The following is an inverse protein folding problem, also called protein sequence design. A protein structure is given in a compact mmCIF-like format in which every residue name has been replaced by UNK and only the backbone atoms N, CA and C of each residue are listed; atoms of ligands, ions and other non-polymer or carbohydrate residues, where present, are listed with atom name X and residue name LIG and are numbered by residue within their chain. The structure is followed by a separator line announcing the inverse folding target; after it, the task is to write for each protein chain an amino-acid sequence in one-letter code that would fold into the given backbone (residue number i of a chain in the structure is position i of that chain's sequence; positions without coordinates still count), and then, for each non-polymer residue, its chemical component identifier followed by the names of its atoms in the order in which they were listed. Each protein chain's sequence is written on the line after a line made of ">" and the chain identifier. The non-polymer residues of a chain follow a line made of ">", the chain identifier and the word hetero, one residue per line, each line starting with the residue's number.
data_IF_971899412600
#
_entry.id   IF_971899412600
#
_cell.length_a   1.000
_cell.length_b   1.000
_cell.length_c   1.000
_cell.angle_alpha   90.00
_cell.angle_beta   90.00
_cell.angle_gamma   90.00
#
_symmetry.space_group_name_H-M   'P 1'
#
loop_
_entity.id
_entity.type
_entity.pdbx_description
1 polymer ?
#
# COMPACT_ATOMS: atom_id res chain seq x y z
N UNK A 1 12.80 -3.80 33.46
CA UNK A 1 12.09 -4.86 33.56
C UNK A 1 11.89 -5.94 32.63
N UNK A 2 10.34 -6.04 32.04
CA UNK A 2 10.58 -6.99 30.89
C UNK A 2 10.31 -6.42 29.48
N UNK A 3 11.01 -6.49 28.46
CA UNK A 3 11.30 -5.65 27.55
C UNK A 3 10.05 -6.54 26.41
N UNK A 4 9.47 -6.00 26.08
CA UNK A 4 8.14 -6.60 25.72
C UNK A 4 8.06 -6.56 23.49
N UNK A 5 7.90 -7.63 22.74
CA UNK A 5 8.05 -7.32 22.08
C UNK A 5 6.48 -6.58 21.17
N UNK A 6 6.51 -5.71 20.17
CA UNK A 6 5.24 -4.96 19.84
C UNK A 6 5.52 -5.51 18.02
N UNK A 7 4.30 -6.20 17.46
CA UNK A 7 3.95 -6.35 16.22
C UNK A 7 3.93 -4.93 15.33
N UNK A 8 4.25 -5.20 14.17
CA UNK A 8 3.70 -4.21 13.19
C UNK A 8 1.81 -4.09 13.19
N UNK A 9 1.32 -4.84 13.03
CA UNK A 9 -0.44 -4.97 13.28
C UNK A 9 -0.23 -4.19 14.79
N UNK A 10 -0.24 -4.09 15.88
CA UNK A 10 -0.23 -3.81 17.30
C UNK A 10 0.32 -1.53 17.15
N UNK A 11 1.31 -1.87 16.75
CA UNK A 11 1.91 -0.34 16.30
C UNK A 11 0.97 0.05 15.37
N UNK A 12 0.33 -0.47 14.16
CA UNK A 12 -0.23 0.44 13.33
C UNK A 12 -1.61 0.67 14.32
N UNK A 13 -2.09 -0.28 15.44
CA UNK A 13 -3.20 -0.12 15.61
C UNK A 13 -3.21 1.40 16.59
N UNK A 14 -1.95 1.71 17.42
CA UNK A 14 -1.71 2.40 18.07
C UNK A 14 -1.64 3.75 17.72
N UNK A 15 -1.02 3.93 16.23
CA UNK A 15 -0.82 4.98 15.46
C UNK A 15 -2.07 6.06 14.80
N UNK A 16 -2.97 4.88 14.72
CA UNK A 16 -4.57 5.82 14.39
C UNK A 16 -5.49 5.80 15.89
N UNK A 17 -4.93 5.51 17.05
CA UNK A 17 -5.89 5.34 17.98
C UNK A 17 -4.73 6.62 18.60
N UNK A 18 -4.18 7.28 18.20
CA UNK A 18 -3.60 8.76 18.48
C UNK A 18 -2.94 8.44 19.95
N UNK A 19 -2.06 7.11 20.06
CA UNK A 19 -1.64 7.15 21.21
C UNK A 19 -0.26 7.56 21.03
N UNK A 20 -0.28 8.47 22.11
CA UNK A 20 1.59 9.10 22.15
C UNK A 20 2.34 8.50 22.62
N UNK A 21 3.46 8.20 21.55
CA UNK A 21 4.47 7.54 21.16
C UNK A 21 5.72 8.21 21.02
N UNK A 22 6.57 7.64 22.00
CA UNK A 22 8.27 7.79 21.45
C UNK A 22 9.26 7.04 20.87
N UNK A 23 9.56 7.14 19.63
CA UNK A 23 10.07 6.27 18.65
C UNK A 23 11.63 6.49 18.88
N UNK A 24 12.69 5.72 19.36
CA UNK A 24 13.81 5.57 19.14
C UNK A 24 14.48 4.69 17.94
N UNK A 25 14.94 5.65 16.99
CA UNK A 25 14.89 5.00 16.09
C UNK A 25 16.94 4.22 15.76
N UNK A 26 17.05 3.41 15.97
CA UNK A 26 18.62 2.44 16.57
C UNK A 26 19.64 2.52 15.14
N UNK A 27 18.73 2.69 14.07
CA UNK A 27 19.27 2.77 12.10
C UNK A 27 20.36 3.78 12.32
N UNK A 28 21.20 3.71 11.25
CA UNK A 28 22.03 4.92 10.83
C UNK A 28 21.01 5.76 10.08
N UNK A 29 22.22 7.35 10.51
CA UNK A 29 21.19 8.47 9.97
C UNK A 29 20.60 8.10 8.37
N UNK A 30 21.55 7.15 6.94
CA UNK A 30 21.14 7.39 5.78
C UNK A 30 19.95 6.60 5.97
N UNK A 31 19.62 5.26 6.82
CA UNK A 31 18.59 4.86 6.73
C UNK A 31 17.16 5.39 7.46
N UNK A 32 17.09 6.61 8.17
CA UNK A 32 16.70 6.87 8.81
C UNK A 32 16.22 8.35 7.54
N UNK A 33 16.67 8.58 6.72
CA UNK A 33 16.47 9.80 5.96
C UNK A 33 16.13 8.86 5.03
N UNK A 34 16.34 7.98 4.37
CA UNK A 34 15.92 7.12 3.15
C UNK A 34 14.30 7.39 3.44
N UNK A 35 14.37 7.05 4.98
CA UNK A 35 12.81 6.22 5.35
C UNK A 35 12.53 6.33 7.18
N UNK A 36 11.01 6.35 7.58
CA UNK A 36 10.72 6.25 8.92
C UNK A 36 9.75 5.91 8.99
N UNK A 37 9.11 5.65 10.41
CA UNK A 37 7.50 5.64 10.83
C UNK A 37 7.13 7.13 11.03
N UNK A 38 6.22 7.74 10.28
CA UNK A 38 5.45 8.36 11.11
C UNK A 38 4.16 8.62 11.47
N UNK A 39 3.68 9.73 11.85
CA UNK A 39 2.17 9.50 12.49
C UNK A 39 1.91 11.08 13.48
N UNK A 40 0.87 11.86 13.76
CA UNK A 40 0.76 12.62 14.19
C UNK A 40 0.74 12.99 15.67
N UNK A 41 0.83 11.40 16.63
CA UNK A 41 1.12 11.25 17.45
C UNK A 41 2.47 10.99 17.87
N UNK A 42 3.55 10.34 17.16
CA UNK A 42 5.02 10.12 16.99
C UNK A 42 5.31 11.05 17.25
N UNK A 43 6.45 10.90 18.42
CA UNK A 43 8.20 11.86 18.15
C UNK A 43 8.69 11.15 18.39
N UNK A 44 9.56 10.99 16.94
CA UNK A 44 10.90 10.57 17.05
C UNK A 44 12.32 10.81 17.47
N UNK A 45 13.09 10.06 17.66
CA UNK A 45 14.59 10.70 18.34
C UNK A 45 15.42 9.52 17.31
N UNK A 46 16.54 10.18 16.56
CA UNK A 46 17.68 8.86 16.06
C UNK A 46 18.85 8.70 16.81
N UNK A 47 18.83 8.17 17.31
CA UNK A 47 20.10 7.67 17.62
C UNK A 47 21.22 6.33 17.01
N UNK A 48 22.09 6.68 16.67
CA UNK A 48 22.34 4.73 16.02
C UNK A 48 23.08 4.13 16.60
N UNK A 49 22.94 2.73 16.88
CA UNK A 49 23.25 1.86 17.28
C UNK A 49 24.73 1.85 17.87
N UNK A 50 25.43 2.28 17.28
CA UNK A 50 27.06 2.39 17.38
C UNK A 50 27.04 3.31 18.29
N UNK A 51 26.51 4.21 18.77
CA UNK A 51 26.57 5.64 19.44
C UNK A 51 26.40 4.72 21.07
N UNK A 52 25.76 4.04 20.91
CA UNK A 52 25.20 3.39 22.45
C UNK A 52 25.65 1.93 23.10
N UNK A 53 26.35 1.47 22.36
CA UNK A 53 27.48 -0.09 22.48
C UNK A 53 27.88 0.38 23.98
N UNK A 54 28.20 1.11 24.52
CA UNK A 54 28.94 1.34 25.63
C UNK A 54 28.07 1.44 26.35
N UNK A 55 26.67 1.70 26.38
CA UNK A 55 24.95 1.85 27.08
C UNK A 55 24.30 2.88 26.47
N UNK A 56 23.11 3.27 27.61
CA UNK A 56 22.41 4.40 27.45
C UNK A 56 22.88 5.53 28.22
N UNK A 57 23.28 6.48 28.11
CA UNK A 57 23.86 7.82 28.71
C UNK A 57 22.52 8.52 29.14
N UNK A 58 23.15 9.01 29.82
CA UNK A 58 22.17 10.07 31.16
C UNK A 58 21.45 11.10 29.91
N UNK A 59 21.97 11.45 29.32
CA UNK A 59 21.60 12.56 28.14
C UNK A 59 20.47 11.96 27.33
N UNK A 60 21.21 10.99 26.99
CA UNK A 60 19.53 9.84 26.29
C UNK A 60 18.49 10.19 26.93
N UNK A 61 18.59 9.78 28.27
CA UNK A 61 17.36 9.50 29.23
C UNK A 61 16.57 10.77 29.64
N UNK A 62 17.07 11.73 29.60
CA UNK A 62 16.49 12.94 29.79
C UNK A 62 15.53 13.18 28.01
N UNK A 63 16.11 12.91 27.39
CA UNK A 63 15.32 13.10 26.12
C UNK A 63 14.24 12.10 25.87
N UNK A 64 14.02 10.91 26.83
CA UNK A 64 12.84 9.93 26.73
C UNK A 64 11.85 10.58 27.62
N UNK A 65 10.46 10.74 26.51
CA UNK A 65 9.59 11.72 27.66
C UNK A 65 9.17 10.46 28.77
N UNK A 66 8.70 10.58 29.77
CA UNK A 66 8.16 9.45 30.69
C UNK A 66 6.73 9.87 30.80
N UNK A 67 5.83 10.36 29.98
CA UNK A 67 4.93 10.01 29.65
C UNK A 67 4.16 9.49 28.52
N UNK A 68 5.02 8.38 27.72
CA UNK A 68 4.46 8.45 26.53
C UNK A 68 5.13 6.89 26.69
N UNK A 69 4.52 5.92 25.47
CA UNK A 69 5.22 4.63 25.88
C UNK A 69 6.70 4.77 24.76
N UNK A 70 7.44 3.71 24.99
CA UNK A 70 8.82 4.29 24.64
C UNK A 70 9.15 3.07 23.12
N UNK A 71 8.92 3.14 22.27
CA UNK A 71 9.38 2.06 21.37
C UNK A 71 10.52 2.44 20.41
N UNK A 72 11.53 1.10 20.63
CA UNK A 72 13.24 0.70 20.04
C UNK A 72 12.87 0.43 18.62
N UNK A 73 13.28 0.50 17.52
CA UNK A 73 13.04 0.47 16.36
C UNK A 73 14.75 0.29 15.55
N UNK A 74 15.00 -0.84 14.19
CA UNK A 74 15.95 -0.98 14.08
C UNK A 74 15.68 -2.03 12.80
N UNK A 75 16.71 -2.55 12.17
CA UNK A 75 16.39 -2.40 10.31
C UNK A 75 15.43 -3.69 10.40
N UNK A 76 16.00 -4.95 11.79
CA UNK A 76 15.71 -6.04 11.59
C UNK A 76 14.79 -6.80 13.15
N UNK A 77 15.61 -6.38 14.21
CA UNK A 77 15.14 -6.25 15.44
C UNK A 77 16.46 -6.72 16.46
N UNK A 78 17.42 -6.81 16.10
CA UNK A 78 18.57 -7.42 16.82
C UNK A 78 18.95 -5.97 17.71
N UNK A 79 19.35 -5.23 17.23
CA UNK A 79 19.77 -3.52 17.64
C UNK A 79 18.95 -3.28 18.77
N UNK A 80 17.54 -3.53 18.48
CA UNK A 80 16.73 -2.67 18.92
C UNK A 80 15.91 -3.10 20.23
N UNK A 81 16.62 -4.60 20.31
CA UNK A 81 16.15 -5.67 21.48
C UNK A 81 17.27 -5.42 22.52
N UNK A 82 18.49 -5.23 21.95
CA UNK A 82 19.83 -4.71 23.06
C UNK A 82 19.30 -3.36 23.66
N UNK A 83 19.15 -2.63 22.59
CA UNK A 83 19.24 -1.03 22.96
C UNK A 83 18.01 -0.83 24.32
N UNK A 84 16.60 -1.75 24.21
CA UNK A 84 15.26 -1.81 24.88
C UNK A 84 15.91 -2.97 25.73
N UNK A 85 16.48 -3.65 26.15
CA UNK A 85 17.21 -4.19 27.28
C UNK A 85 17.78 -2.95 28.10
N UNK A 86 18.90 -2.52 27.90
CA UNK A 86 19.75 -1.28 28.29
C UNK A 86 18.74 -0.58 28.74
N UNK A 87 17.47 0.09 28.34
CA UNK A 87 16.74 1.33 28.98
C UNK A 87 15.97 0.63 29.83
N UNK A 88 15.52 -0.86 29.75
CA UNK A 88 14.32 -1.44 30.61
C UNK A 88 15.34 -1.75 32.02
N UNK A 89 16.65 -2.16 31.72
CA UNK A 89 17.89 -1.86 33.13
C UNK A 89 17.79 -0.42 33.79
N UNK A 90 18.12 0.65 32.97
CA UNK A 90 17.91 2.17 33.55
C UNK A 90 16.05 2.56 33.93
N UNK A 91 15.30 1.31 34.17
CA UNK A 91 14.34 1.73 34.64
C UNK A 91 12.68 2.46 33.33
N UNK A 92 13.31 2.31 32.59
CA UNK A 92 12.02 2.65 31.12
C UNK A 92 11.51 1.71 31.21
N UNK A 93 9.93 1.97 31.12
CA UNK A 93 8.78 1.02 30.58
C UNK A 93 9.17 0.98 28.47
N UNK A 94 9.56 -0.30 28.03
CA UNK A 94 9.97 -0.10 26.42
C UNK A 94 9.37 -1.26 25.92
N UNK A 95 9.10 -1.00 24.39
CA UNK A 95 9.00 -2.00 23.66
C UNK A 95 10.03 -2.36 22.73
N UNK A 96 10.32 -3.33 21.60
CA UNK A 96 10.90 -3.46 20.42
C UNK A 96 10.07 -3.65 19.08
N UNK A 97 10.22 -3.05 18.18
CA UNK A 97 9.22 -3.69 16.84
C UNK A 97 9.79 -5.00 16.61
N UNK A 98 9.14 -6.44 17.00
CA UNK A 98 9.23 -7.37 16.23
C UNK A 98 9.46 -7.20 14.96
N UNK A 99 10.92 -8.06 14.04
CA UNK A 99 10.90 -7.83 12.87
C UNK A 99 11.42 -6.76 12.19
N UNK A 100 11.87 -5.72 13.00
CA UNK A 100 11.76 -4.59 13.12
C UNK A 100 11.69 -3.96 11.43
N UNK A 101 11.98 -2.31 11.36
CA UNK A 101 11.43 -2.09 9.94
C UNK A 101 11.52 -2.88 8.71
N UNK A 102 12.46 -3.94 8.68
CA UNK A 102 12.04 -4.98 7.57
C UNK A 102 10.33 -5.19 7.65
N UNK A 103 9.71 -5.86 9.04
CA UNK A 103 8.77 -6.58 9.35
C UNK A 103 7.25 -5.24 9.58
N UNK A 104 7.45 -4.14 9.53
CA UNK A 104 6.84 -3.06 9.38
C UNK A 104 6.22 -2.43 7.84
N UNK A 105 7.76 -2.53 6.84
CA UNK A 105 7.97 -2.24 5.50
C UNK A 105 7.14 -3.48 4.61
N UNK A 106 6.81 -4.84 5.51
CA UNK A 106 6.22 -5.96 4.68
C UNK A 106 4.93 -5.88 5.58
N UNK A 107 4.37 -5.00 6.40
CA UNK A 107 3.18 -5.16 6.61
C UNK A 107 2.11 -4.54 5.25
N UNK A 108 1.21 -5.05 5.35
CA UNK A 108 -0.17 -4.79 4.61
C UNK A 108 -1.17 -4.73 5.46
N UNK A 109 -2.32 -3.46 5.73
CA UNK A 109 -3.50 -3.56 6.28
C UNK A 109 -4.59 -3.28 5.78
N UNK A 110 -5.28 -4.51 5.88
CA UNK A 110 -6.51 -4.32 4.88
C UNK A 110 -7.69 -3.56 5.76
N UNK A 111 -8.81 -2.57 4.71
CA UNK A 111 -9.12 -1.64 5.03
C UNK A 111 -10.60 -2.13 4.27
N UNK A 112 -11.44 -2.31 5.31
CA UNK A 112 -12.87 -2.17 4.37
C UNK A 112 -13.03 -0.94 3.42
N UNK A 113 -13.41 -0.85 2.21
CA UNK A 113 -13.44 0.43 1.66
C UNK A 113 -15.32 0.21 1.54
N UNK A 114 -15.75 -0.83 1.17
CA UNK A 114 -16.89 -1.14 1.15
C UNK A 114 -18.05 -2.31 0.95
N UNK A 115 -19.41 -2.41 0.61
CA UNK A 115 -20.20 -3.03 0.10
C UNK A 115 -20.35 -2.53 -1.28
N UNK A 116 -21.08 -3.35 -2.33
CA UNK A 116 -21.11 -3.37 -3.45
C UNK A 116 -22.92 -3.32 -3.35
N UNK A 117 -23.49 -2.06 -4.36
CA UNK A 117 -24.92 -1.84 -4.10
C UNK A 117 -25.67 -2.83 -4.66
N UNK A 118 -25.53 -3.80 -5.87
CA UNK A 118 -26.16 -4.92 -5.94
C UNK A 118 -26.53 -5.68 -4.76
N UNK A 119 -25.61 -5.86 -3.58
CA UNK A 119 -25.19 -7.05 -2.62
C UNK A 119 -24.26 -8.24 -3.07
N UNK A 120 -23.96 -8.73 -1.70
CA UNK A 120 -23.26 -9.90 -1.55
C UNK A 120 -21.93 -9.99 -2.15
N UNK A 121 -21.22 -8.70 -2.04
CA UNK A 121 -19.49 -8.72 -2.13
C UNK A 121 -19.63 -6.98 -1.46
N UNK A 122 -17.86 -7.44 -1.12
CA UNK A 122 -17.44 -6.15 -0.31
C UNK A 122 -15.72 -5.83 -1.38
N UNK A 123 -15.43 -4.38 -0.76
CA UNK A 123 -13.97 -4.38 -1.38
C UNK A 123 -13.07 -3.92 -0.30
N UNK A 124 -11.89 -4.57 -0.47
CA UNK A 124 -11.13 -3.94 0.67
C UNK A 124 -9.43 -3.62 0.11
N UNK A 125 -9.31 -2.52 0.64
CA UNK A 125 -7.73 -1.74 0.31
C UNK A 125 -6.63 -2.32 1.39
N UNK A 126 -5.58 -3.08 0.72
CA UNK A 126 -4.43 -3.21 1.45
C UNK A 126 -3.61 -2.48 1.91
N UNK A 127 -3.36 -1.50 2.88
CA UNK A 127 -2.48 -0.58 2.86
C UNK A 127 -0.99 -0.49 2.97
N UNK A 128 0.09 -0.37 2.42
CA UNK A 128 2.00 -0.78 2.60
C UNK A 128 2.16 0.66 3.30
N UNK A 129 2.03 0.76 4.72
CA UNK A 129 2.04 2.06 5.12
C UNK A 129 3.93 2.50 4.68
N UNK A 130 5.09 1.38 4.81
CA UNK A 130 6.27 1.54 4.68
C UNK A 130 7.11 1.86 3.30
N UNK A 131 5.95 1.68 1.99
CA UNK A 131 6.25 2.06 1.02
C UNK A 131 5.06 2.67 0.01
N UNK A 132 3.94 3.22 0.90
CA UNK A 132 2.96 3.92 0.12
C UNK A 132 2.41 2.79 -1.04
N UNK A 133 2.35 1.64 -1.26
CA UNK A 133 2.08 0.89 -1.76
C UNK A 133 0.30 0.29 -1.55
N UNK A 134 -0.41 0.42 -2.76
CA UNK A 134 -2.04 0.01 -2.25
C UNK A 134 -2.29 -0.91 -2.93
N UNK A 135 -2.81 -2.39 -2.77
CA UNK A 135 -3.46 -3.71 -3.29
C UNK A 135 -4.50 -3.44 -2.69
N UNK A 136 -5.69 -4.06 -3.70
CA UNK A 136 -7.05 -4.35 -3.73
C UNK A 136 -7.67 -6.06 -3.51
N UNK A 137 -8.48 -6.09 -2.62
CA UNK A 137 -9.40 -7.53 -3.13
C UNK A 137 -10.91 -7.50 -3.10
N UNK A 138 -11.60 -8.08 -3.89
CA UNK A 138 -12.97 -7.45 -4.40
C UNK A 138 -13.03 -8.90 -4.31
N UNK A 139 -14.04 -9.09 -2.53
CA UNK A 139 -14.89 -10.60 -2.74
C UNK A 139 -16.47 -10.38 -2.86
N UNK A 140 -16.96 -11.63 -3.77
CA UNK A 140 -18.63 -12.16 -3.81
C UNK A 140 -18.47 -13.42 -3.78
N UNK A 141 -19.44 -13.80 -2.89
CA UNK A 141 -20.41 -15.11 -3.27
C UNK A 141 -19.10 -16.19 -2.79
N UNK A 142 -18.12 -16.49 -2.35
CA UNK A 142 -17.16 -17.14 -2.42
C UNK A 142 -15.94 -17.05 -3.23
N UNK A 143 -16.06 -16.28 -3.95
CA UNK A 143 -14.80 -16.05 -4.67
C UNK A 143 -14.09 -14.32 -4.76
N UNK A 144 -12.89 -14.11 -4.64
CA UNK A 144 -12.07 -13.13 -4.16
C UNK A 144 -10.96 -12.69 -6.21
N UNK A 145 -11.17 -11.40 -6.24
CA UNK A 145 -10.34 -10.92 -7.73
C UNK A 145 -8.79 -10.12 -6.92
N UNK A 146 -8.03 -9.77 -6.70
CA UNK A 146 -6.89 -9.39 -5.90
C UNK A 146 -6.07 -8.44 -7.24
N UNK A 147 -6.28 -7.40 -7.18
CA UNK A 147 -5.49 -6.42 -8.23
C UNK A 147 -4.18 -5.67 -7.37
N UNK A 148 -2.90 -6.07 -8.26
CA UNK A 148 -1.94 -5.00 -7.66
C UNK A 148 -1.28 -5.99 -6.98
N UNK A 149 -1.71 -6.98 -6.43
CA UNK A 149 -0.63 -8.11 -5.17
C UNK A 149 1.27 -7.74 -4.82
N UNK A 150 1.07 -7.42 -3.65
CA UNK A 150 2.20 -7.23 -3.43
C UNK A 150 3.04 -8.69 -3.16
N UNK A 151 4.19 -8.49 -3.03
CA UNK A 151 5.76 -9.69 -2.73
C UNK A 151 4.96 -10.81 -1.87
N UNK A 152 4.39 -10.07 -0.83
CA UNK A 152 4.40 -10.87 0.45
C UNK A 152 2.82 -11.21 0.18
N UNK A 153 2.45 -12.31 -0.57
CA UNK A 153 1.30 -13.33 -1.15
C UNK A 153 0.60 -14.06 0.24
N UNK A 154 0.79 -14.63 1.30
CA UNK A 154 0.43 -15.06 2.30
C UNK A 154 -0.67 -14.36 2.52
N UNK A 155 -0.35 -12.50 2.67
CA UNK A 155 -1.05 -11.92 3.35
C UNK A 155 -2.66 -11.86 2.96
N UNK A 156 -2.97 -11.96 1.54
CA UNK A 156 -3.99 -12.00 1.02
C UNK A 156 -4.54 -13.76 0.87
N UNK A 157 -3.72 -14.49 0.65
CA UNK A 157 -4.41 -16.36 1.50
C UNK A 157 -5.11 -16.29 2.43
N UNK A 158 -4.29 -15.74 3.61
CA UNK A 158 -4.56 -15.54 4.89
C UNK A 158 -6.27 -15.10 5.20
N UNK A 159 -5.91 -13.90 4.31
CA UNK A 159 -7.25 -12.90 4.43
C UNK A 159 -8.92 -13.41 4.03
N UNK A 160 -8.38 -14.13 2.76
CA UNK A 160 -9.34 -15.42 1.66
C UNK A 160 -9.58 -16.06 2.86
N UNK A 161 -8.69 -16.93 2.89
CA UNK A 161 -9.18 -17.92 4.24
C UNK A 161 -10.35 -17.70 5.14
N UNK A 162 -9.99 -16.30 5.69
CA UNK A 162 -10.89 -15.63 6.79
C UNK A 162 -12.01 -15.42 6.91
N UNK A 163 -12.08 -15.02 5.84
CA UNK A 163 -13.25 -14.85 4.63
C UNK A 163 -14.29 -15.99 3.97
N UNK A 164 -13.59 -17.16 4.21
CA UNK A 164 -14.14 -18.03 3.64
C UNK A 164 -14.22 -18.29 1.80
N UNK A 165 -13.50 -17.35 1.23
CA UNK A 165 -13.32 -16.89 -0.39
C UNK A 165 -12.00 -17.58 -0.83
N UNK A 166 -12.10 -18.14 -1.69
CA UNK A 166 -11.20 -18.54 -2.88
C UNK A 166 -10.55 -17.21 -3.56
N UNK A 167 -9.57 -17.47 -4.21
CA UNK A 167 -9.11 -15.88 -5.14
C UNK A 167 -9.05 -16.70 -6.61
N UNK A 168 -9.79 -16.41 -6.62
CA UNK A 168 -10.24 -16.64 -8.87
C UNK A 168 -9.16 -15.91 -9.80
N UNK A 169 -8.98 -14.96 -9.79
CA UNK A 169 -8.34 -14.01 -10.16
C UNK A 169 -7.28 -13.00 -9.61
N UNK A 170 -6.15 -12.86 -10.08
CA UNK A 170 -5.06 -12.41 -9.73
C UNK A 170 -4.55 -11.14 -11.22
N UNK A 171 -5.22 -9.74 -10.88
CA UNK A 171 -4.63 -8.31 -12.24
C UNK A 171 -3.90 -7.86 -11.64
N UNK A 172 -2.75 -7.67 -12.57
CA UNK A 172 -1.65 -6.01 -12.07
C UNK A 172 -2.69 -5.11 -13.65
N UNK A 173 -2.38 -4.11 -12.39
CA UNK A 173 -2.90 -2.80 -13.21
C UNK A 173 -2.29 -1.99 -14.82
N UNK A 174 -0.87 -2.61 -13.83
CA UNK A 174 0.58 -2.42 -14.98
C UNK A 174 1.74 -3.43 -14.66
N UNK A 175 2.63 -3.36 -15.40
CA UNK A 175 4.01 -4.09 -14.83
C UNK A 175 4.90 -2.75 -14.03
N UNK A 176 4.66 -3.00 -12.50
CA UNK A 176 5.27 -2.50 -11.36
C UNK A 176 6.70 -2.14 -11.90
N UNK A 177 7.19 -1.14 -12.14
CA UNK A 177 8.81 -0.61 -12.14
C UNK A 177 9.66 -0.73 -10.40
N UNK A 178 8.50 -0.25 -9.47
CA UNK A 178 9.16 0.67 -8.58
C UNK A 178 9.00 -1.07 -7.23
N UNK A 179 8.71 -2.13 -7.74
CA UNK A 179 8.68 -3.44 -6.80
C UNK A 179 8.35 -4.63 -7.63
N UNK A 180 8.61 -5.53 -7.09
CA UNK A 180 8.50 -6.95 -7.77
C UNK A 180 6.94 -7.35 -7.30
N UNK A 181 5.88 -7.35 -8.23
CA UNK A 181 5.14 -7.92 -8.15
C UNK A 181 4.81 -9.23 -7.50
N UNK A 182 3.75 -9.30 -6.69
CA UNK A 182 3.42 -10.70 -5.87
C UNK A 182 2.53 -10.97 -6.75
N UNK A 183 1.43 -10.97 -8.00
CA UNK A 183 0.43 -11.24 -8.83
C UNK A 183 0.73 -12.87 -9.41
N UNK A 184 2.06 -12.75 -10.11
CA UNK A 184 2.66 -13.92 -10.55
C UNK A 184 2.35 -15.07 -9.53
N UNK A 185 3.00 -14.98 -8.57
CA UNK A 185 3.40 -15.90 -7.64
C UNK A 185 2.04 -16.36 -6.57
N UNK A 186 1.44 -14.78 -6.54
CA UNK A 186 -0.06 -15.51 -5.64
C UNK A 186 -1.44 -16.58 -6.66
N UNK A 187 -0.83 -16.17 -7.89
CA UNK A 187 -1.68 -16.98 -9.27
C UNK A 187 -1.23 -18.57 -8.96
N UNK A 188 0.04 -18.71 -8.98
CA UNK A 188 0.72 -20.06 -8.78
C UNK A 188 0.21 -20.73 -7.56
N UNK A 189 0.09 -20.17 -5.89
CA UNK A 189 -0.01 -20.52 -5.13
C UNK A 189 -1.61 -21.11 -5.04
N UNK A 190 -2.53 -20.02 -5.46
CA UNK A 190 -3.78 -20.01 -5.57
C UNK A 190 -4.59 -20.98 -6.71
N UNK A 191 -4.51 -21.20 -7.92
CA UNK A 191 -4.98 -21.68 -9.01
C UNK A 191 -5.42 -20.42 -9.84
N UNK A 192 -5.16 -19.44 -9.55
CA UNK A 192 -6.00 -18.23 -9.95
C UNK A 192 -5.62 -18.26 -11.48
N UNK A 193 -6.50 -17.17 -11.91
CA UNK A 193 -5.89 -16.66 -13.33
C UNK A 193 -5.43 -15.44 -12.91
N UNK A 194 -3.64 -15.42 -13.89
CA UNK A 194 -3.44 -14.32 -14.25
C UNK A 194 -3.64 -13.06 -15.08
N UNK A 195 -3.89 -12.01 -14.83
CA UNK A 195 -3.78 -11.07 -15.77
C UNK A 195 -2.89 -9.99 -15.73
N UNK A 196 -2.54 -9.74 -17.03
CA UNK A 196 -1.68 -8.53 -17.21
C UNK A 196 -2.21 -7.69 -18.60
N UNK A 197 -1.60 -6.51 -18.40
CA UNK A 197 -1.39 -5.64 -19.67
C UNK A 197 -0.81 -6.14 -21.01
N UNK A 198 -1.02 -6.74 -22.24
CA UNK A 198 -0.39 -6.72 -22.97
C UNK A 198 1.21 -6.30 -23.33
N UNK A 199 0.67 -4.78 -23.78
CA UNK A 199 1.64 -3.83 -24.06
C UNK A 199 2.43 -3.70 -23.09
N UNK A 200 2.42 -4.23 -21.90
CA UNK A 200 4.15 -3.99 -20.51
C UNK A 200 4.42 -5.91 -20.75
N UNK A 201 3.70 -6.69 -21.10
CA UNK A 201 3.94 -7.91 -21.08
C UNK A 201 5.08 -8.32 -22.36
N UNK A 202 5.31 -7.95 -23.54
CA UNK A 202 5.82 -8.18 -24.31
C UNK A 202 6.67 -8.99 -24.09
N UNK A 203 7.79 -8.73 -23.23
CA UNK A 203 8.81 -9.76 -22.94
C UNK A 203 9.12 -10.92 -22.08
N UNK A 204 7.29 -11.05 -21.29
CA UNK A 204 6.82 -12.14 -20.32
C UNK A 204 6.99 -13.24 -21.28
N UNK A 205 7.63 -14.24 -20.52
CA UNK A 205 7.79 -15.93 -20.96
C UNK A 205 7.30 -16.87 -19.92
N UNK A 206 6.06 -16.17 -19.12
CA UNK A 206 5.11 -17.49 -18.00
C UNK A 206 3.53 -16.96 -18.91
N UNK A 207 3.01 -17.64 -18.88
CA UNK A 207 1.48 -18.19 -18.89
C UNK A 207 0.76 -16.88 -18.10
N UNK A 208 -0.36 -16.09 -18.90
CA UNK A 208 -0.95 -14.56 -18.35
C UNK A 208 -2.27 -14.68 -19.97
N UNK A 209 -3.50 -14.14 -18.99
CA UNK A 209 -4.78 -14.06 -19.75
C UNK A 209 -4.43 -12.48 -20.16
N UNK A 210 -5.48 -11.82 -20.87
CA UNK A 210 -4.26 -10.59 -21.37
C UNK A 210 -5.50 -9.80 -20.88
N UNK A 211 -5.12 -8.52 -20.33
CA UNK A 211 -6.17 -6.93 -19.94
C UNK A 211 -6.82 -6.52 -21.74
N UNK A 212 -7.60 -6.89 -22.06
CA UNK A 212 -7.97 -5.66 -23.20
C UNK A 212 -9.42 -5.13 -23.04
N UNK A 213 -9.45 -3.86 -23.00
CA UNK A 213 -10.67 -3.38 -22.99
C UNK A 213 -12.15 -3.93 -23.71
N UNK A 214 -12.77 -4.16 -23.09
CA UNK A 214 -14.37 -4.78 -23.43
C UNK A 214 -14.21 -6.22 -23.01
N UNK A 215 -13.15 -6.64 -22.47
CA UNK A 215 -13.15 -8.11 -21.80
C UNK A 215 -13.89 -7.68 -20.79
N UNK A 216 -14.57 -9.14 -20.23
CA UNK A 216 -15.41 -9.30 -18.94
C UNK A 216 -14.58 -10.22 -17.73
N UNK A 217 -14.57 -9.92 -16.92
CA UNK A 217 -13.76 -10.44 -15.44
C UNK A 217 -14.94 -10.42 -14.57
N UNK A 218 -15.31 -11.27 -14.36
CA UNK A 218 -16.56 -11.70 -13.11
C UNK A 218 -15.85 -12.73 -12.25
N UNK A 219 -16.58 -12.22 -10.90
CA UNK A 219 -16.55 -12.83 -9.58
C UNK A 219 -17.83 -13.07 -8.65
N UNK A 220 -17.62 -14.40 -8.13
CA UNK A 220 -19.27 -14.58 -6.89
C UNK A 220 -20.13 -15.23 -7.99
N UNK A 221 -19.84 -16.07 -8.64
CA UNK A 221 -21.25 -16.84 -9.98
C UNK A 221 -21.88 -15.17 -10.94
N UNK A 222 -20.76 -14.33 -11.31
CA UNK A 222 -21.20 -13.06 -12.01
C UNK A 222 -21.77 -12.16 -11.85
N UNK A 223 -21.81 -11.85 -10.44
CA UNK A 223 -22.36 -10.61 -9.34
C UNK A 223 -21.67 -10.02 -9.78
N UNK A 224 -20.23 -9.71 -9.02
CA UNK A 224 -19.40 -8.49 -9.85
C UNK A 224 -18.56 -8.44 -10.98
N UNK A 225 -18.75 -7.33 -11.39
CA UNK A 225 -18.13 -6.86 -13.09
C UNK A 225 -16.80 -6.41 -12.77
N UNK A 226 -15.89 -6.75 -13.24
CA UNK A 226 -14.10 -6.34 -13.34
C UNK A 226 -13.94 -5.76 -14.93
N UNK A 227 -14.14 -4.15 -15.27
CA UNK A 227 -14.09 -3.75 -16.85
C UNK A 227 -12.63 -3.25 -16.53
N UNK A 228 -11.68 -3.88 -17.49
CA UNK A 228 -10.45 -3.42 -17.78
C UNK A 228 -10.72 -2.45 -18.90
N UNK A 229 -10.21 -1.01 -18.80
CA UNK A 229 -9.96 0.16 -19.35
C UNK A 229 -8.70 0.08 -19.92
N UNK A 230 -8.10 0.59 -21.05
CA UNK A 230 -7.14 1.44 -21.42
C UNK A 230 -6.71 2.31 -21.10
N UNK A 231 -5.48 3.06 -20.27
CA UNK A 231 -5.14 3.54 -19.83
C UNK A 231 -3.79 4.34 -19.71
N UNK A 232 -3.46 4.47 -21.26
CA UNK A 232 -1.73 4.34 -21.23
C UNK A 232 -1.49 5.75 -20.75
N UNK A 233 0.12 6.08 -19.77
CA UNK A 233 0.30 7.26 -18.84
C UNK A 233 1.54 6.75 -18.14
N UNK A 234 1.29 6.40 -17.20
CA UNK A 234 2.64 5.88 -16.32
C UNK A 234 3.15 4.64 -17.09
N UNK A 235 2.84 3.43 -17.60
CA UNK A 235 3.57 3.33 -18.99
C UNK A 235 2.19 2.87 -19.67
N UNK A 236 3.06 2.29 -21.09
CA UNK A 236 2.31 1.83 -22.08
C UNK A 236 1.10 0.95 -22.20
N UNK A 237 1.28 0.22 -21.30
CA UNK A 237 -0.03 -0.94 -20.80
C UNK A 237 -0.75 -0.10 -19.76
N UNK A 238 -0.96 0.64 -19.10
CA UNK A 238 -1.29 1.17 -18.06
C UNK A 238 -2.54 0.54 -18.19
N UNK A 239 -3.17 0.09 -17.29
CA UNK A 239 -5.10 -0.41 -17.41
C UNK A 239 -5.56 -0.27 -16.36
N UNK A 240 -6.53 0.60 -16.15
CA UNK A 240 -7.41 0.86 -14.91
C UNK A 240 -8.45 -0.13 -15.08
N UNK A 241 -9.35 -0.43 -13.84
CA UNK A 241 -10.47 -1.29 -13.87
C UNK A 241 -11.45 -0.37 -13.17
N UNK A 242 -12.85 -0.88 -13.96
CA UNK A 242 -13.86 -0.15 -13.31
C UNK A 242 -14.47 -1.62 -12.77
N UNK A 243 -14.93 -1.27 -11.25
CA UNK A 243 -15.71 -2.60 -10.72
C UNK A 243 -16.99 -2.01 -10.26
N UNK A 244 -17.67 -2.87 -10.83
CA UNK A 244 -19.12 -2.84 -10.53
C UNK A 244 -20.08 -1.88 -11.27
N UNK A 245 -19.18 -0.99 -11.58
CA UNK A 245 -19.72 0.74 -11.59
C UNK A 245 -19.97 1.69 -10.48
N UNK A 246 -18.90 0.95 -9.36
CA UNK A 246 -18.83 2.20 -8.06
C UNK A 246 -17.39 2.72 -7.79
N UNK A 247 -16.40 1.88 -8.68
CA UNK A 247 -15.03 2.23 -8.01
C UNK A 247 -13.90 2.05 -8.91
N UNK A 248 -13.12 2.84 -9.16
CA UNK A 248 -12.35 3.19 -10.41
C UNK A 248 -10.49 2.98 -9.89
N UNK A 249 -10.60 1.55 -9.90
CA UNK A 249 -8.96 1.07 -9.49
C UNK A 249 -7.77 1.86 -10.77
N UNK A 250 -7.89 3.27 -9.97
CA UNK A 250 -6.62 4.07 -11.13
C UNK A 250 -5.35 3.81 -11.29
N UNK A 251 -4.90 2.75 -10.64
CA UNK A 251 -3.19 2.11 -10.63
C UNK A 251 -2.32 3.45 -10.61
N UNK A 252 -1.37 3.36 -11.18
CA UNK A 252 -0.75 4.44 -11.56
C UNK A 252 -0.79 5.68 -11.96
N UNK A 253 -1.89 5.99 -12.54
CA UNK A 253 -2.43 6.90 -13.52
C UNK A 253 -3.14 8.25 -12.71
N UNK A 254 -3.90 8.32 -12.04
CA UNK A 254 -4.53 8.74 -10.99
C UNK A 254 -4.73 8.90 -9.10
N UNK A 255 -3.64 9.77 -8.42
CA UNK A 255 -3.56 9.46 -7.21
C UNK A 255 -4.66 10.35 -6.27
N UNK A 256 -4.70 10.93 -5.43
CA UNK A 256 -5.15 11.56 -4.03
C UNK A 256 -4.87 13.10 -4.37
N UNK A 257 -3.51 13.70 -4.42
CA UNK A 257 -2.51 14.68 -5.02
C UNK A 257 -2.35 15.22 -5.85
N UNK A 258 -1.64 13.80 -6.74
CA UNK A 258 -0.60 13.64 -7.92
C UNK A 258 -1.24 12.72 -9.01
N UNK A 259 -0.77 12.53 -9.93
CA UNK A 259 -0.70 11.79 -10.98
C UNK A 259 0.72 11.03 -11.33
N UNK A 260 0.38 10.13 -12.18
CA UNK A 260 1.10 9.05 -12.58
C UNK A 260 2.67 9.62 -13.05
N UNK A 261 3.90 9.47 -13.09
CA UNK A 261 4.64 10.02 -13.63
C UNK A 261 4.36 9.47 -14.81
N UNK A 262 4.93 10.11 -16.13
CA UNK A 262 5.42 9.59 -17.84
C UNK A 262 6.37 9.21 -17.76
N UNK A 263 7.63 9.73 -16.89
CA UNK A 263 9.19 9.81 -17.24
C UNK A 263 10.10 8.26 -16.81
N UNK A 264 9.57 6.94 -16.65
CA UNK A 264 9.88 6.23 -15.70
C UNK A 264 10.95 5.26 -17.08
N UNK A 265 10.50 5.70 -18.09
CA UNK A 265 11.18 5.04 -19.57
C UNK A 265 12.17 5.61 -20.30
N UNK A 266 12.32 7.01 -19.75
CA UNK A 266 13.21 8.09 -20.41
C UNK A 266 11.81 8.70 -21.90
N UNK A 267 10.74 8.19 -22.11
CA UNK A 267 9.32 8.37 -23.03
C UNK A 267 8.67 9.70 -22.39
N UNK A 268 9.50 10.45 -21.88
CA UNK A 268 8.46 11.73 -21.16
C UNK A 268 7.53 12.18 -22.18
N UNK A 269 7.89 12.63 -23.44
CA UNK A 269 7.61 13.37 -24.57
C UNK A 269 6.03 12.55 -24.98
N UNK A 270 6.31 10.97 -25.42
CA UNK A 270 4.92 10.04 -25.79
C UNK A 270 4.07 10.03 -24.80
N UNK A 271 4.23 9.45 -23.65
CA UNK A 271 3.49 9.18 -22.26
C UNK A 271 2.97 10.12 -21.47
N UNK A 272 3.50 11.49 -21.69
CA UNK A 272 2.87 12.77 -21.47
C UNK A 272 1.30 13.12 -22.00
N UNK A 273 1.36 13.04 -23.48
CA UNK A 273 0.06 12.70 -24.44
C UNK A 273 -0.99 11.51 -24.26
N UNK A 274 -0.55 10.14 -23.92
CA UNK A 274 -1.27 9.39 -23.38
C UNK A 274 -1.77 9.66 -22.25
N UNK A 275 -1.01 10.28 -21.19
CA UNK A 275 -1.38 10.20 -19.77
C UNK A 275 -3.41 11.46 -19.39
N UNK A 276 -2.44 12.00 -20.56
CA UNK A 276 -3.16 13.46 -21.06
C UNK A 276 -4.49 13.21 -21.63
N UNK A 277 -4.60 11.71 -22.66
CA UNK A 277 -6.13 11.79 -22.93
C UNK A 277 -6.60 11.28 -22.07
N UNK A 278 -5.81 9.67 -21.56
CA UNK A 278 -6.25 9.19 -20.34
C UNK A 278 -7.26 10.18 -19.12
N UNK A 279 -6.49 10.93 -18.59
CA UNK A 279 -7.31 11.99 -17.54
C UNK A 279 -8.24 13.19 -18.26
N UNK A 280 -8.01 13.52 -19.51
CA UNK A 280 -9.29 14.73 -19.82
C UNK A 280 -10.24 14.51 -21.01
N UNK A 281 -9.82 12.66 -21.31
CA UNK A 281 -10.89 12.28 -22.73
C UNK A 281 -11.55 10.93 -21.81
N UNK A 282 -10.75 10.02 -21.43
CA UNK A 282 -10.86 8.91 -20.92
C UNK A 282 -11.76 9.25 -19.89
N UNK A 283 -11.10 9.63 -18.51
CA UNK A 283 -11.84 9.87 -17.04
C UNK A 283 -12.62 10.77 -17.03
N UNK A 284 -12.75 12.07 -18.21
CA UNK A 284 -13.89 13.14 -18.04
C UNK A 284 -15.05 12.53 -18.55
N UNK A 285 -14.97 11.21 -19.21
CA UNK A 285 -16.50 10.52 -19.65
C UNK A 285 -16.97 9.47 -18.45
N UNK A 286 -15.85 9.41 -17.48
CA UNK A 286 -16.85 8.65 -16.12
C UNK A 286 -17.43 9.52 -15.61
N UNK A 287 -18.56 8.43 -14.92
CA UNK A 287 -19.19 8.82 -13.86
C UNK A 287 -18.53 9.35 -12.98
N UNK A 288 -19.13 10.84 -12.72
CA UNK A 288 -17.66 11.45 -11.31
C UNK A 288 -18.49 11.19 -9.83
N UNK A 289 -19.32 10.28 -9.27
CA UNK A 289 -19.49 9.50 -8.46
C UNK A 289 -18.64 7.96 -7.96
N UNK A 290 -17.92 7.60 -9.24
CA UNK A 290 -16.81 6.97 -9.03
C UNK A 290 -15.56 7.04 -8.10
N UNK A 291 -15.61 6.23 -6.89
CA UNK A 291 -14.43 6.02 -5.70
C UNK A 291 -12.98 5.98 -6.50
N UNK A 292 -12.47 6.84 -6.47
CA UNK A 292 -10.85 6.62 -7.14
C UNK A 292 -10.36 5.63 -5.92
N UNK A 293 -9.15 4.51 -6.67
CA UNK A 293 -8.75 3.76 -5.78
C UNK A 293 -7.07 3.61 -6.49
N UNK A 294 -6.34 4.10 -6.17
CA UNK A 294 -5.24 4.33 -7.07
C UNK A 294 -4.26 2.85 -6.43
N UNK A 295 -3.07 2.96 -6.88
CA UNK A 295 -2.20 1.85 -6.19
C UNK A 295 -0.90 2.31 -5.37
N UNK A 296 -0.80 3.51 -5.80
CA UNK A 296 0.08 4.48 -4.77
C UNK A 296 -0.30 5.59 -3.79
N UNK A 297 0.25 6.06 -2.72
CA UNK A 297 -0.10 7.06 -2.21
C UNK A 297 1.65 7.62 -1.56
N UNK A 298 1.75 8.77 -1.66
CA UNK A 298 2.66 9.82 -0.99
C UNK A 298 2.79 10.34 0.40
N UNK A 299 1.68 10.44 0.93
CA UNK A 299 2.04 10.87 2.10
C UNK A 299 0.84 10.38 2.70
N UNK A 300 0.67 10.76 4.41
CA UNK A 300 -0.36 10.36 5.42
C UNK A 300 -1.38 11.22 5.77
N UNK A 301 -1.34 12.07 4.35
CA UNK A 301 -2.69 13.24 4.32
C UNK A 301 -3.52 13.55 3.21
N UNK A 302 -2.60 11.97 2.78
CA UNK A 302 -3.69 11.79 1.28
C UNK A 302 -4.79 10.26 1.91
N UNK A 303 -4.63 9.78 3.46
CA UNK A 303 -5.19 8.94 3.61
C UNK A 303 -6.63 9.69 5.00
N UNK A 304 -7.26 8.85 4.56
CA UNK A 304 -8.84 9.01 5.65
C UNK A 304 -9.02 8.70 6.81
N UNK A 305 -9.90 9.14 7.61
CA UNK A 305 -9.54 8.82 9.20
C UNK A 305 -9.42 7.40 10.03
N UNK A 306 -10.39 7.04 8.62
CA UNK A 306 -10.46 5.04 8.88
C UNK A 306 -9.03 4.42 8.68
N UNK A 307 -8.17 5.20 7.37
CA UNK A 307 -6.96 4.67 7.64
C UNK A 307 -7.12 4.11 5.84
N UNK A 308 -8.13 4.42 4.86
CA UNK A 308 -8.37 4.15 3.53
C UNK A 308 -8.10 5.25 2.54
N UNK A 309 -7.69 5.08 1.42
CA UNK A 309 -6.97 6.05 0.51
C UNK A 309 -7.66 5.85 -0.54
N UNK A 310 -9.18 6.69 -0.93
CA UNK A 310 -9.60 7.39 -2.06
C UNK A 310 -10.47 8.44 -1.61
N UNK A 311 -10.70 8.94 -3.29
CA UNK A 311 -11.19 9.87 -3.38
C UNK A 311 -13.25 9.91 -4.30
N UNK A 312 -13.66 10.85 -4.24
CA UNK A 312 -14.61 10.66 -5.79
C UNK A 312 -13.91 11.11 -6.70
N UNK A 313 -14.15 10.92 -8.30
CA UNK A 313 -13.92 10.64 -9.15
C UNK A 313 -14.04 12.59 -9.71
N UNK A 314 -15.31 12.63 -9.56
CA UNK A 314 -15.86 14.01 -9.61
C UNK A 314 -15.02 15.44 -8.94
N UNK A 315 -14.67 14.79 -7.79
CA UNK A 315 -13.70 15.76 -6.80
C UNK A 315 -12.58 16.21 -7.19
N UNK A 316 -11.58 15.15 -7.67
CA UNK A 316 -10.41 15.16 -8.17
C UNK A 316 -10.26 15.89 -9.11
N UNK A 317 -11.10 15.65 -10.39
CA UNK A 317 -10.96 16.56 -11.61
C UNK A 317 -11.66 17.80 -11.37
N UNK A 318 -12.43 18.02 -10.37
CA UNK A 318 -12.04 19.92 -10.35
C UNK A 318 -10.99 20.57 -9.64
N UNK A 319 -9.67 19.75 -9.42
CA UNK A 319 -8.51 20.50 -9.10
C UNK A 319 -8.21 21.20 -10.71
N UNK A 320 -8.13 22.24 -11.13
CA UNK A 320 -7.92 23.02 -11.81
C UNK A 320 -6.69 22.90 -12.04
N UNK A 321 -5.51 22.29 -11.37
CA UNK A 321 -4.01 22.11 -11.30
C UNK A 321 -3.22 21.26 -12.39
N UNK A 322 -4.09 20.44 -12.81
CA UNK A 322 -3.71 19.31 -14.08
C UNK A 322 -3.47 19.33 -15.40
N UNK A 323 -4.27 20.86 -15.80
CA UNK A 323 -4.30 21.31 -16.64
C UNK A 323 -3.26 21.90 -17.55
N UNK A 324 -2.68 21.24 -18.84
CA UNK A 324 -1.50 22.07 -19.47
C UNK A 324 -2.49 23.65 -20.09
N UNK A 325 -1.49 24.41 -19.81
CA UNK A 325 -1.90 25.87 -20.90
C UNK A 325 -2.08 25.70 -22.34
#
# INVERSE_FOLDING_TARGET
>A
MTVKAMTAEQLKKRSWAKSRSFLLDVRNQADVQDWKIEGEAIVDLNVPYFDLLDGVEEDLLQHIPSDREVLVVCAKEGSSILVAEMLSEAGVPVHYLQGGMKAWSEHLEPVKIGDFSGGGGELYQFVRMGKGCLSYMIVSNGEAAVVDAARMTEIYIDFAKKHDVSVTHVLDTHLHADHISGGKKLAEQTGATYWLPPKDAEEVTFEYERLEEGQRITIGAASIDIQPIYSPGHTIGSTSFIVDNQYLLSGDILFIDSIGRPDLAGMAEDWVDDLRETLYERYMAFSKEYIVLPAHFMTIEEMNEDGSVWKELGSLLKRKSWAPY
#
